data_IF_513191859053
#
_entry.id   IF_513191859053
#
_cell.length_a   1.000
_cell.length_b   1.000
_cell.length_c   1.000
_cell.angle_alpha   90.00
_cell.angle_beta   90.00
_cell.angle_gamma   90.00
#
_symmetry.space_group_name_H-M   'P 1'
#
loop_
_entity.id
_entity.type
_entity.pdbx_description
1 polymer ?
#
# COMPACT_ATOMS: atom_id res chain seq x y z
N UNK A 1 -34.80 -10.24 40.69
CA UNK A 1 -34.16 -8.76 40.85
C UNK A 1 -32.51 -8.58 41.48
N UNK A 2 -32.24 -9.39 42.50
CA UNK A 2 -30.54 -9.12 43.05
C UNK A 2 -29.88 -10.65 42.49
N UNK A 3 -30.21 -11.31 41.93
CA UNK A 3 -29.76 -12.29 41.56
C UNK A 3 -29.37 -12.51 40.03
N UNK A 4 -30.05 -11.65 39.06
CA UNK A 4 -29.70 -11.43 37.63
C UNK A 4 -28.74 -10.23 37.56
N UNK A 5 -28.66 -9.60 38.58
CA UNK A 5 -27.61 -8.41 38.40
C UNK A 5 -25.90 -9.24 39.08
N UNK A 6 -26.22 -10.00 39.73
CA UNK A 6 -24.66 -11.17 40.01
C UNK A 6 -24.38 -11.50 38.73
N UNK A 7 -25.36 -12.43 37.77
CA UNK A 7 -24.82 -13.52 37.39
C UNK A 7 -24.44 -12.57 35.82
N UNK A 8 -25.11 -11.28 35.63
CA UNK A 8 -24.36 -10.18 34.25
C UNK A 8 -23.44 -9.67 35.29
N UNK A 9 -22.62 -9.60 35.83
CA UNK A 9 -21.59 -8.93 36.99
C UNK A 9 -20.43 -10.49 36.35
N UNK A 10 -20.79 -11.63 37.26
CA UNK A 10 -20.17 -12.34 36.92
C UNK A 10 -19.68 -12.95 34.99
N UNK A 11 -20.49 -12.76 34.47
CA UNK A 11 -20.18 -12.60 32.94
C UNK A 11 -19.52 -11.85 31.99
N UNK A 12 -20.19 -10.71 32.98
CA UNK A 12 -19.05 -9.48 32.49
C UNK A 12 -17.44 -9.91 33.06
N UNK A 13 -17.14 -10.22 34.07
CA UNK A 13 -15.83 -10.58 34.22
C UNK A 13 -15.20 -11.34 33.59
N UNK A 14 -16.23 -12.35 33.90
CA UNK A 14 -15.36 -13.66 33.13
C UNK A 14 -14.86 -13.32 31.27
N UNK A 15 -15.88 -12.28 30.75
CA UNK A 15 -15.77 -12.01 29.64
C UNK A 15 -14.66 -11.10 29.21
N UNK A 16 -14.26 -10.25 30.37
CA UNK A 16 -13.16 -9.35 30.69
C UNK A 16 -12.13 -9.85 30.65
N UNK A 17 -11.68 -11.05 31.94
CA UNK A 17 -10.70 -11.72 31.95
C UNK A 17 -10.12 -12.69 30.92
N UNK A 18 -11.50 -13.35 30.04
CA UNK A 18 -10.77 -14.07 28.76
C UNK A 18 -10.28 -12.85 27.68
N UNK A 19 -10.84 -11.62 28.03
CA UNK A 19 -10.18 -10.69 27.01
C UNK A 19 -8.92 -10.45 27.34
N UNK A 20 -8.23 -10.19 28.85
CA UNK A 20 -7.20 -10.32 29.54
C UNK A 20 -6.45 -10.90 28.98
N UNK A 21 -6.60 -12.08 29.57
CA UNK A 21 -5.63 -13.32 28.76
C UNK A 21 -5.53 -13.29 27.04
N UNK A 22 -6.78 -12.93 26.23
CA UNK A 22 -6.59 -12.85 25.13
C UNK A 22 -5.31 -11.84 24.91
N UNK A 23 -5.05 -10.69 25.72
CA UNK A 23 -4.63 -9.30 25.55
C UNK A 23 -3.26 -10.00 26.28
N UNK A 24 -2.69 -10.92 26.80
CA UNK A 24 -1.70 -11.32 27.39
C UNK A 24 -0.88 -12.28 26.29
N UNK A 25 0.15 -11.80 25.35
CA UNK A 25 0.26 -12.08 24.30
C UNK A 25 0.68 -11.57 22.80
N UNK A 26 -0.36 -10.80 22.75
CA UNK A 26 -0.53 -9.65 21.27
C UNK A 26 0.38 -8.81 22.00
N UNK A 27 0.80 -7.84 22.97
CA UNK A 27 1.59 -6.52 23.04
C UNK A 27 2.84 -7.50 23.80
N UNK A 28 3.55 -7.87 23.11
CA UNK A 28 5.15 -7.41 23.69
C UNK A 28 5.62 -6.75 23.85
N UNK A 29 6.36 -6.07 24.86
CA UNK A 29 7.40 -4.98 23.87
C UNK A 29 8.75 -5.27 23.23
N UNK A 30 9.15 -6.71 22.96
CA UNK A 30 9.93 -7.36 21.92
C UNK A 30 9.19 -7.18 20.88
N UNK A 31 7.80 -7.07 20.82
CA UNK A 31 7.27 -7.51 19.19
C UNK A 31 6.50 -5.76 18.93
N UNK A 32 7.03 -5.02 19.24
CA UNK A 32 6.75 -3.78 18.99
C UNK A 32 8.19 -3.02 18.75
N UNK A 33 8.89 -3.46 19.08
CA UNK A 33 10.89 -3.18 18.56
C UNK A 33 10.48 -3.93 17.36
N UNK A 34 10.39 -5.37 17.14
CA UNK A 34 10.93 -5.93 16.32
C UNK A 34 10.21 -5.33 15.37
N UNK A 35 8.51 -4.91 14.95
CA UNK A 35 8.12 -4.08 14.51
C UNK A 35 8.41 -2.78 14.11
N UNK A 36 9.14 -1.81 14.79
CA UNK A 36 9.78 -1.04 14.48
C UNK A 36 11.23 -1.03 13.74
N UNK A 37 12.01 -1.81 14.07
CA UNK A 37 13.23 -2.37 13.50
C UNK A 37 13.22 -3.00 11.94
N UNK A 38 11.83 -3.91 11.98
CA UNK A 38 10.78 -4.19 10.15
C UNK A 38 10.67 -2.61 9.22
N UNK A 39 10.10 -2.07 10.23
CA UNK A 39 10.01 -0.47 9.53
C UNK A 39 10.96 0.39 9.16
N UNK A 40 11.83 0.37 9.98
CA UNK A 40 13.19 0.79 9.97
C UNK A 40 14.33 0.03 8.98
N UNK A 41 14.01 -0.88 8.34
CA UNK A 41 14.86 -1.62 7.30
C UNK A 41 13.79 -2.35 6.20
N UNK A 42 12.63 -1.79 5.84
CA UNK A 42 11.92 -1.63 5.00
C UNK A 42 11.37 -3.33 4.63
N UNK A 43 11.65 -4.12 5.63
CA UNK A 43 11.51 -6.02 5.28
C UNK A 43 10.21 -6.08 5.28
N UNK A 44 10.18 -6.22 4.08
CA UNK A 44 8.12 -6.89 3.64
C UNK A 44 7.90 -8.14 4.14
N UNK A 45 9.01 -9.05 4.66
CA UNK A 45 8.90 -10.37 4.25
C UNK A 45 8.99 -11.27 6.28
N UNK A 46 8.79 -12.15 6.55
CA UNK A 46 9.32 -12.67 8.15
C UNK A 46 10.49 -12.94 7.80
N UNK A 47 11.32 -12.57 8.51
CA UNK A 47 12.79 -13.08 9.48
C UNK A 47 12.79 -13.88 10.42
N UNK A 48 13.67 -14.79 10.48
CA UNK A 48 13.63 -14.96 12.18
C UNK A 48 13.51 -14.11 13.55
N UNK A 49 14.03 -13.12 13.16
CA UNK A 49 13.89 -11.80 14.24
C UNK A 49 13.36 -10.85 14.08
N UNK A 50 12.38 -11.19 12.54
CA UNK A 50 12.03 -9.59 12.12
C UNK A 50 10.50 -10.18 11.49
N UNK A 51 9.21 -9.41 12.44
CA UNK A 51 8.10 -9.82 12.58
C UNK A 51 7.62 -8.32 11.42
N UNK A 52 7.61 -8.50 9.72
CA UNK A 52 6.95 -6.87 9.64
C UNK A 52 5.61 -6.72 9.61
N UNK A 53 5.46 -5.21 9.80
CA UNK A 53 4.05 -4.71 9.94
C UNK A 53 3.92 -4.48 8.79
N UNK A 54 3.60 -4.43 8.12
CA UNK A 54 3.01 -4.55 7.00
C UNK A 54 3.95 -5.05 5.41
N UNK A 55 3.11 -6.05 4.76
CA UNK A 55 4.07 -6.71 3.63
C UNK A 55 4.07 -5.65 2.49
N UNK A 56 3.53 -4.46 2.29
CA UNK A 56 3.57 -3.24 1.11
C UNK A 56 4.74 -2.67 1.64
N UNK A 57 5.40 -2.59 2.83
CA UNK A 57 5.97 -1.40 3.37
C UNK A 57 7.75 -1.51 2.17
N UNK A 58 7.60 -2.72 1.55
CA UNK A 58 9.00 -2.39 1.07
C UNK A 58 8.95 -1.73 -0.49
N UNK A 59 6.93 -1.28 -0.49
CA UNK A 59 7.53 -0.28 -1.50
C UNK A 59 8.12 1.49 -1.10
N UNK A 60 7.59 1.31 -0.20
CA UNK A 60 7.88 3.03 0.09
C UNK A 60 9.70 2.98 0.22
N UNK A 61 9.78 1.83 0.64
CA UNK A 61 11.60 2.24 0.48
C UNK A 61 12.25 1.62 -0.47
N UNK A 62 11.59 1.00 -1.48
CA UNK A 62 12.01 1.06 -3.29
C UNK A 62 11.70 2.63 -3.73
N UNK A 63 10.64 3.23 -3.44
CA UNK A 63 10.42 4.57 -3.57
C UNK A 63 11.60 4.95 -3.09
N UNK A 64 12.27 5.08 -2.33
CA UNK A 64 12.85 5.95 -1.20
C UNK A 64 14.23 5.72 -2.42
N UNK A 65 14.52 4.90 -2.40
CA UNK A 65 15.91 4.64 -2.90
C UNK A 65 16.12 4.96 -4.63
N UNK A 66 14.71 5.28 -5.41
CA UNK A 66 14.24 5.09 -6.87
C UNK A 66 14.63 6.95 -6.82
N UNK A 67 14.14 7.50 -5.72
CA UNK A 67 14.35 8.90 -5.55
C UNK A 67 15.47 9.63 -5.31
N UNK A 68 16.44 8.78 -4.29
CA UNK A 68 17.80 9.04 -4.64
C UNK A 68 18.46 8.92 -5.77
N UNK A 69 18.38 7.95 -6.07
CA UNK A 69 18.85 7.35 -7.47
C UNK A 69 18.58 8.42 -8.45
N UNK A 70 17.49 8.44 -8.59
CA UNK A 70 16.68 10.25 -9.80
C UNK A 70 17.44 11.16 -9.81
N UNK A 71 17.76 11.71 -8.18
CA UNK A 71 18.35 12.98 -7.68
C UNK A 71 19.95 13.42 -7.95
N UNK A 72 20.54 12.09 -8.45
CA UNK A 72 21.98 11.93 -8.23
C UNK A 72 22.14 11.77 -10.04
N UNK A 73 21.08 11.14 -10.76
CA UNK A 73 21.93 10.43 -11.38
C UNK A 73 21.06 11.49 -12.99
N UNK A 74 21.80 11.88 -13.79
CA UNK A 74 21.59 12.72 -14.98
C UNK A 74 20.09 12.85 -15.95
N UNK A 75 19.64 13.74 -15.69
CA UNK A 75 18.48 14.00 -16.85
C UNK A 75 18.43 13.99 -18.27
N UNK A 76 19.51 13.89 -18.86
CA UNK A 76 19.54 13.67 -20.12
C UNK A 76 19.11 12.54 -20.75
N UNK A 77 18.29 12.71 -22.26
CA UNK A 77 17.46 11.72 -22.87
C UNK A 77 18.16 10.20 -22.70
N UNK A 78 19.77 10.77 -23.34
CA UNK A 78 20.44 9.24 -23.48
C UNK A 78 21.26 8.89 -22.03
N UNK A 79 20.72 9.50 -20.71
CA UNK A 79 21.11 8.65 -20.01
C UNK A 79 20.05 8.04 -18.92
N UNK A 80 18.64 8.71 -19.40
CA UNK A 80 17.24 8.31 -19.14
C UNK A 80 17.43 6.45 -19.90
N UNK A 81 17.70 6.60 -21.35
CA UNK A 81 17.57 5.39 -21.61
C UNK A 81 18.50 4.29 -21.36
N UNK A 82 19.71 4.59 -21.30
CA UNK A 82 21.06 4.00 -20.46
C UNK A 82 20.41 3.34 -19.00
N UNK A 83 19.66 4.54 -18.24
CA UNK A 83 19.45 3.86 -16.93
C UNK A 83 18.08 2.42 -17.09
N UNK A 84 17.39 2.84 -18.11
CA UNK A 84 16.52 1.95 -18.60
C UNK A 84 17.28 0.74 -19.10
N UNK A 85 17.79 0.19 -19.45
CA UNK A 85 18.86 -0.62 -20.25
C UNK A 85 19.60 -1.34 -18.67
N UNK A 86 19.75 -0.30 -18.56
CA UNK A 86 20.84 -0.87 -16.74
C UNK A 86 20.05 -1.79 -15.76
N UNK A 87 18.57 -0.94 -16.38
CA UNK A 87 17.52 -1.51 -15.51
C UNK A 87 16.91 -2.80 -15.62
N UNK A 88 17.15 -3.16 -16.96
CA UNK A 88 16.69 -4.43 -17.72
C UNK A 88 17.63 -5.60 -17.58
N UNK A 89 19.22 -5.42 -17.65
CA UNK A 89 19.85 -6.13 -17.73
C UNK A 89 20.31 -6.96 -16.07
N UNK A 90 20.12 -5.70 -14.71
CA UNK A 90 20.16 -5.67 -13.72
C UNK A 90 19.03 -7.10 -13.09
N UNK A 91 17.62 -6.52 -13.66
CA UNK A 91 16.89 -7.36 -12.88
C UNK A 91 16.99 -9.13 -14.15
N UNK A 92 17.46 -9.29 -15.01
CA UNK A 92 17.62 -10.18 -15.82
C UNK A 92 18.77 -11.18 -15.18
N UNK A 93 19.50 -10.51 -14.67
CA UNK A 93 20.97 -10.73 -13.99
C UNK A 93 20.45 -11.38 -12.34
N UNK A 94 19.47 -10.64 -12.01
CA UNK A 94 19.03 -10.52 -10.32
C UNK A 94 18.05 -12.03 -10.07
N UNK A 95 17.54 -12.18 -11.16
CA UNK A 95 16.69 -13.01 -11.34
C UNK A 95 17.15 -14.53 -12.06
N UNK A 96 18.08 -14.57 -12.86
CA UNK A 96 18.77 -15.69 -13.21
C UNK A 96 19.80 -16.43 -12.26
N UNK A 97 20.08 -15.59 -11.18
CA UNK A 97 20.83 -15.94 -10.12
C UNK A 97 20.40 -16.18 -8.90
N UNK A 98 19.09 -16.06 -8.91
CA UNK A 98 18.27 -15.86 -7.21
C UNK A 98 18.52 -14.98 -6.43
N UNK A 99 18.91 -14.20 -6.74
CA UNK A 99 19.79 -13.27 -5.25
C UNK A 99 18.64 -12.34 -4.67
N UNK A 100 18.23 -12.58 -3.75
CA UNK A 100 17.32 -11.94 -2.97
C UNK A 100 18.03 -10.94 -2.21
N UNK A 101 17.59 -9.24 -2.22
CA UNK A 101 18.54 -8.35 -1.42
C UNK A 101 17.56 -8.53 -0.17
N UNK A 102 18.73 -8.35 1.19
CA UNK A 102 17.67 -7.98 2.38
C UNK A 102 16.78 -6.33 2.44
N UNK A 103 17.74 -5.49 1.57
CA UNK A 103 17.19 -4.00 1.43
C UNK A 103 16.03 -4.33 0.14
N UNK A 104 14.83 -3.70 0.16
CA UNK A 104 14.10 -4.21 -1.41
C UNK A 104 14.72 -3.30 -2.47
N UNK A 105 16.14 -3.60 -2.92
CA UNK A 105 16.57 -2.77 -3.67
C UNK A 105 16.62 -3.39 -5.23
N UNK A 106 16.38 -5.04 -5.20
CA UNK A 106 15.82 -5.39 -6.51
C UNK A 106 14.45 -5.49 -6.34
N UNK A 107 13.80 -4.87 -6.11
CA UNK A 107 12.54 -4.45 -6.40
C UNK A 107 12.34 -2.80 -6.38
N UNK A 108 13.40 -2.02 -6.08
CA UNK A 108 13.40 -0.57 -6.43
C UNK A 108 14.11 -0.60 -8.28
N UNK A 109 15.08 -1.50 -8.27
CA UNK A 109 15.46 -1.41 -9.92
C UNK A 109 14.09 -2.25 -10.76
N UNK A 110 13.57 -2.99 -10.09
CA UNK A 110 12.26 -3.28 -11.41
C UNK A 110 11.36 -2.74 -11.28
N UNK A 111 11.25 -1.64 -10.18
CA UNK A 111 10.23 -0.54 -10.47
C UNK A 111 10.54 0.96 -10.76
N UNK A 112 12.08 0.98 -10.81
CA UNK A 112 12.74 2.21 -12.12
C UNK A 112 12.27 2.42 -12.97
N UNK A 113 12.08 1.84 -14.02
CA UNK A 113 11.72 1.79 -15.10
C UNK A 113 10.11 2.76 -15.16
N UNK A 114 9.05 2.31 -14.43
CA UNK A 114 7.78 3.06 -13.85
C UNK A 114 7.93 4.00 -13.55
N UNK A 115 8.84 4.60 -12.62
CA UNK A 115 9.07 5.70 -11.97
C UNK A 115 9.54 6.89 -13.15
N UNK A 116 10.45 6.22 -14.08
CA UNK A 116 10.90 7.20 -15.14
C UNK A 116 9.76 7.81 -16.13
N UNK A 117 9.24 6.41 -16.73
CA UNK A 117 7.71 6.51 -17.74
C UNK A 117 6.33 7.49 -16.83
N UNK A 118 6.33 7.55 -15.34
CA UNK A 118 5.38 8.17 -14.87
C UNK A 118 5.53 9.74 -14.55
N UNK A 119 7.14 9.83 -14.31
CA UNK A 119 7.58 10.99 -14.47
C UNK A 119 7.45 12.25 -15.94
N UNK A 120 7.82 11.57 -16.58
CA UNK A 120 7.65 12.26 -17.86
C UNK A 120 6.25 12.03 -18.47
N UNK A 121 5.43 11.37 -18.30
CA UNK A 121 4.20 10.82 -18.20
C UNK A 121 3.14 12.15 -18.01
N UNK A 122 3.61 12.88 -16.38
CA UNK A 122 2.55 13.55 -15.35
C UNK A 122 2.21 14.43 -16.46
N UNK A 123 2.45 15.26 -17.46
CA UNK A 123 1.55 16.23 -18.29
C UNK A 123 0.50 15.43 -19.08
N UNK A 124 0.97 14.69 -19.52
CA UNK A 124 -0.30 13.85 -20.40
C UNK A 124 -1.41 13.26 -19.30
N UNK A 125 -0.78 12.56 -18.30
CA UNK A 125 -1.80 12.56 -16.73
C UNK A 125 -2.48 13.18 -16.06
N UNK A 126 -2.09 14.57 -16.28
CA UNK A 126 -2.87 15.47 -15.69
C UNK A 126 -3.68 16.54 -16.60
N UNK A 127 -3.83 16.16 -18.04
CA UNK A 127 -4.80 16.36 -18.66
C UNK A 127 -6.27 15.99 -18.39
N UNK A 128 -6.88 17.15 -18.66
CA UNK A 128 -8.53 16.81 -17.59
C UNK A 128 -9.22 15.63 -18.72
N UNK A 129 -9.81 15.08 -17.94
CA UNK A 129 -10.39 13.94 -18.84
C UNK A 129 -11.72 14.20 -19.11
N UNK A 130 -11.64 14.98 -20.04
CA UNK A 130 -13.41 15.15 -20.71
C UNK A 130 -13.96 14.33 -20.85
N UNK A 131 -15.61 14.20 -20.57
CA UNK A 131 -16.44 13.34 -20.11
C UNK A 131 -16.71 12.40 -21.85
N UNK A 132 -16.15 11.59 -22.11
CA UNK A 132 -16.13 10.85 -23.40
C UNK A 132 -16.22 9.39 -23.22
N UNK A 133 -17.57 9.35 -23.52
CA UNK A 133 -18.25 7.68 -23.41
C UNK A 133 -17.34 7.21 -23.98
N UNK A 134 -16.45 7.61 -25.31
CA UNK A 134 -15.89 6.61 -26.28
C UNK A 134 -14.19 6.27 -25.38
N UNK A 135 -13.63 7.70 -24.72
CA UNK A 135 -12.68 7.29 -23.75
C UNK A 135 -12.92 5.72 -22.99
N UNK A 136 -14.09 6.46 -22.56
CA UNK A 136 -14.37 5.04 -21.25
C UNK A 136 -14.39 3.59 -21.85
N UNK A 137 -15.29 4.03 -22.62
CA UNK A 137 -14.93 1.93 -23.49
C UNK A 137 -13.76 2.17 -24.10
N UNK A 138 -13.05 2.64 -24.56
CA UNK A 138 -11.53 2.00 -24.75
C UNK A 138 -10.67 1.60 -23.64
N UNK A 139 -10.72 2.77 -22.22
CA UNK A 139 -9.84 2.67 -20.85
C UNK A 139 -10.31 1.07 -20.48
N UNK A 140 -11.51 0.47 -20.35
CA UNK A 140 -12.18 -0.31 -19.90
C UNK A 140 -11.79 -1.81 -20.61
N UNK A 141 -11.91 -1.62 -22.05
CA UNK A 141 -11.40 -2.25 -23.18
C UNK A 141 -9.64 -2.93 -22.95
N UNK A 142 -8.95 -1.48 -22.87
CA UNK A 142 -7.48 -2.04 -22.42
C UNK A 142 -7.35 -2.44 -21.03
N UNK A 143 -8.07 -2.16 -20.13
CA UNK A 143 -8.20 -3.01 -18.73
C UNK A 143 -8.60 -4.14 -18.44
N UNK A 144 -9.55 -4.74 -19.62
CA UNK A 144 -9.91 -5.86 -19.95
C UNK A 144 -8.94 -6.98 -20.60
N UNK A 145 -7.89 -6.32 -21.84
CA UNK A 145 -7.58 -7.09 -22.81
C UNK A 145 -5.80 -7.28 -21.52
N UNK A 146 -5.62 -6.40 -20.78
CA UNK A 146 -4.43 -5.93 -19.99
C UNK A 146 -4.65 -7.50 -18.78
N UNK A 147 -6.12 -7.64 -18.06
CA UNK A 147 -5.91 -9.19 -17.98
C UNK A 147 -5.40 -10.58 -18.63
N UNK A 148 -6.13 -9.68 -19.61
CA UNK A 148 -5.90 -11.59 -20.77
C UNK A 148 -4.34 -11.85 -20.72
N UNK A 149 -3.75 -10.17 -20.85
CA UNK A 149 -2.62 -10.37 -21.36
C UNK A 149 -1.58 -10.75 -20.09
N UNK A 150 -1.87 -10.48 -18.93
CA UNK A 150 -1.45 -10.96 -17.47
C UNK A 150 -1.41 -12.09 -17.19
N UNK A 151 -3.23 -13.03 -17.62
CA UNK A 151 -3.01 -14.45 -17.76
C UNK A 151 -1.66 -15.24 -18.60
N UNK A 152 -1.68 -14.44 -19.89
CA UNK A 152 -0.51 -15.12 -20.43
C UNK A 152 0.78 -15.08 -20.26
N UNK A 153 0.64 -14.04 -19.74
CA UNK A 153 2.55 -13.62 -19.04
C UNK A 153 2.72 -13.95 -17.72
N UNK A 154 1.91 -14.78 -16.87
CA UNK A 154 1.92 -15.34 -15.50
C UNK A 154 1.91 -14.76 -14.84
N UNK A 155 2.11 -15.02 -13.37
CA UNK A 155 2.08 -14.20 -12.02
C UNK A 155 3.43 -12.96 -12.28
N UNK A 156 2.91 -11.78 -12.02
CA UNK A 156 3.83 -11.00 -12.11
C UNK A 156 3.92 -9.99 -10.79
N UNK A 157 5.16 -9.63 -10.15
CA UNK A 157 4.77 -9.43 -8.65
C UNK A 157 6.07 -8.63 -8.06
N UNK A 158 6.30 -7.59 -8.52
CA UNK A 158 7.71 -6.66 -8.05
C UNK A 158 8.16 -6.74 -6.82
N UNK A 159 7.59 -7.18 -5.53
CA UNK A 159 8.22 -7.42 -4.43
C UNK A 159 9.45 -8.79 -4.48
N UNK A 160 8.61 -9.82 -5.17
CA UNK A 160 9.17 -11.05 -4.84
C UNK A 160 9.85 -11.17 -6.46
N UNK A 161 10.27 -10.03 -6.96
CA UNK A 161 11.04 -10.16 -8.93
C UNK A 161 10.45 -10.93 -9.53
N UNK A 162 9.31 -11.15 -9.61
CA UNK A 162 8.48 -11.89 -10.81
C UNK A 162 7.33 -11.38 -11.91
N UNK A 163 8.56 -11.52 -13.07
CA UNK A 163 7.88 -10.57 -14.24
C UNK A 163 6.93 -11.62 -15.57
N UNK A 164 6.66 -12.72 -14.87
CA UNK A 164 6.02 -13.90 -15.86
C UNK A 164 7.08 -14.10 -16.91
N UNK A 165 6.92 -14.77 -18.30
CA UNK A 165 7.77 -14.97 -18.78
C UNK A 165 8.05 -14.13 -19.82
N UNK A 166 7.78 -12.77 -20.05
CA UNK A 166 8.63 -11.81 -20.60
C UNK A 166 8.28 -10.80 -20.12
N UNK A 167 9.35 -10.05 -19.78
CA UNK A 167 9.68 -8.94 -18.94
C UNK A 167 9.21 -7.48 -19.93
N UNK A 168 9.31 -7.42 -21.20
CA UNK A 168 8.35 -6.49 -21.75
C UNK A 168 6.92 -6.54 -22.17
N UNK A 169 5.99 -7.90 -21.87
CA UNK A 169 5.21 -7.79 -21.60
C UNK A 169 4.55 -7.14 -20.32
N UNK A 170 5.29 -7.28 -19.46
CA UNK A 170 4.83 -6.79 -17.94
C UNK A 170 5.21 -5.49 -17.55
N UNK A 171 6.14 -4.45 -18.54
CA UNK A 171 6.25 -3.15 -18.72
C UNK A 171 5.19 -2.69 -19.13
N UNK A 172 4.90 -3.49 -20.37
CA UNK A 172 3.51 -2.90 -21.43
C UNK A 172 2.51 -2.84 -20.72
N UNK A 173 1.90 -4.22 -19.88
CA UNK A 173 1.08 -4.48 -19.11
C UNK A 173 1.06 -3.39 -18.38
N UNK A 174 1.98 -3.22 -17.44
CA UNK A 174 1.86 -2.43 -15.84
C UNK A 174 1.87 -1.09 -16.55
N UNK A 175 2.31 -0.61 -17.60
CA UNK A 175 1.72 0.74 -17.44
C UNK A 175 0.51 1.32 -17.99
N UNK A 176 -0.03 0.14 -19.06
CA UNK A 176 -1.25 0.10 -19.93
C UNK A 176 -2.50 0.30 -18.62
N UNK A 177 -1.99 -0.54 -17.83
CA UNK A 177 -3.12 -0.98 -16.24
C UNK A 177 -3.38 0.33 -15.68
N UNK A 178 -2.19 0.80 -15.60
CA UNK A 178 -1.66 2.14 -14.59
C UNK A 178 -2.54 3.19 -15.07
N UNK A 179 -2.76 3.71 -16.46
CA UNK A 179 -3.08 4.25 -17.08
C UNK A 179 -4.43 4.24 -16.96
N UNK A 180 -5.57 3.31 -17.61
CA UNK A 180 -6.98 2.27 -17.36
C UNK A 180 -6.82 2.71 -15.82
N UNK A 181 -6.25 2.49 -14.78
CA UNK A 181 -7.17 2.84 -13.64
C UNK A 181 -7.10 4.21 -13.26
N UNK A 182 -5.93 5.00 -13.40
CA UNK A 182 -6.04 6.59 -12.90
C UNK A 182 -7.03 7.33 -14.08
N UNK A 183 -7.37 6.83 -15.05
CA UNK A 183 -8.14 7.42 -15.96
C UNK A 183 -9.94 7.22 -15.22
N UNK A 184 -10.13 5.72 -14.93
CA UNK A 184 -11.45 5.67 -13.94
C UNK A 184 -11.29 6.45 -12.42
N UNK A 185 -10.24 6.27 -12.22
CA UNK A 185 -10.31 7.26 -10.49
C UNK A 185 -10.46 8.43 -10.75
N UNK A 186 -10.14 9.11 -11.98
CA UNK A 186 -10.13 10.47 -12.06
C UNK A 186 -11.81 10.80 -12.45
N UNK A 187 -12.08 9.82 -13.67
CA UNK A 187 -13.77 9.55 -13.72
C UNK A 187 -14.82 9.56 -12.56
N UNK A 188 -14.18 9.15 -11.42
CA UNK A 188 -15.18 8.51 -10.40
C UNK A 188 -15.25 9.94 -9.43
N UNK A 189 -14.03 10.64 -9.55
CA UNK A 189 -13.38 11.50 -8.37
C UNK A 189 -14.68 12.96 -9.63
N UNK A 190 -14.46 13.36 -10.75
CA UNK A 190 -15.54 14.02 -10.97
C UNK A 190 -16.99 13.58 -11.21
N UNK A 191 -17.38 12.38 -11.08
CA UNK A 191 -18.60 12.19 -10.96
C UNK A 191 -19.60 12.53 -9.77
N UNK A 192 -18.47 12.02 -8.62
CA UNK A 192 -18.99 11.57 -7.41
C UNK A 192 -18.06 13.04 -6.52
N UNK A 193 -18.13 14.22 -6.76
CA UNK A 193 -17.75 15.48 -6.23
C UNK A 193 -17.48 15.12 -4.56
N UNK A 194 -18.45 14.47 -4.44
CA UNK A 194 -19.49 15.40 -2.71
C UNK A 194 -17.92 13.98 -2.04
N UNK A 195 -17.36 12.83 -2.28
CA UNK A 195 -16.70 11.88 -1.20
C UNK A 195 -15.11 12.66 -2.00
N UNK A 196 -14.59 13.61 -2.78
CA UNK A 196 -13.82 13.99 -3.11
C UNK A 196 -12.70 14.71 -1.64
N UNK A 197 -13.23 15.12 -0.68
CA UNK A 197 -12.99 15.48 0.62
C UNK A 197 -12.47 14.23 1.58
N UNK A 198 -13.31 13.34 1.90
CA UNK A 198 -13.03 12.33 2.38
C UNK A 198 -11.58 11.32 1.70
N UNK A 199 -12.31 11.27 0.57
CA UNK A 199 -10.98 10.33 -0.36
C UNK A 199 -9.55 11.23 -0.41
N UNK A 200 -9.53 12.30 -0.28
CA UNK A 200 -7.93 12.95 -0.41
C UNK A 200 -7.37 12.73 1.07
N UNK A 201 -8.41 13.00 1.94
CA UNK A 201 -8.14 12.60 3.57
C UNK A 201 -7.90 11.09 3.60
N UNK A 202 -8.42 10.44 3.06
CA UNK A 202 -7.60 8.70 3.28
C UNK A 202 -6.29 8.81 2.48
N UNK A 203 -6.55 9.65 1.37
CA UNK A 203 -4.75 9.50 0.26
C UNK A 203 -3.93 10.07 1.40
N UNK A 204 -4.23 11.13 1.76
CA UNK A 204 -3.19 11.47 2.52
C UNK A 204 -2.32 10.23 3.83
N UNK A 205 -3.78 9.94 3.92
CA UNK A 205 -3.37 8.99 5.33
C UNK A 205 -3.01 7.35 4.73
N UNK A 206 -2.49 7.54 3.68
CA UNK A 206 -2.34 6.11 3.16
C UNK A 206 -1.10 5.52 3.67
N UNK A 207 0.16 6.25 3.62
CA UNK A 207 1.41 5.78 4.50
C UNK A 207 1.08 5.08 5.55
N UNK A 208 0.53 5.81 6.55
CA UNK A 208 -0.45 5.49 7.98
C UNK A 208 -1.17 4.10 8.46
N UNK A 209 -1.84 4.22 7.02
CA UNK A 209 -2.76 3.20 7.29
C UNK A 209 -1.31 1.96 6.73
N UNK A 210 -0.45 2.06 5.94
CA UNK A 210 0.07 0.82 5.41
C UNK A 210 1.24 0.89 6.40
N UNK A 211 1.61 2.07 7.16
CA UNK A 211 2.28 1.46 8.38
C UNK A 211 2.04 0.85 9.78
N UNK A 212 0.32 0.81 9.63
CA UNK A 212 -0.24 0.59 10.86
C UNK A 212 -1.38 -0.88 11.15
N UNK A 213 -1.54 -0.93 9.77
CA UNK A 213 -2.94 -1.62 9.51
C UNK A 213 -2.80 -3.14 10.20
N UNK A 214 -1.51 -3.91 10.15
CA UNK A 214 -1.28 -5.06 10.81
C UNK A 214 -1.10 -5.18 12.53
N UNK A 215 -0.91 -4.12 12.80
CA UNK A 215 -0.83 -3.74 14.31
C UNK A 215 -2.69 -3.06 15.19
N UNK A 216 -3.63 -2.70 14.14
CA UNK A 216 -4.83 -2.59 14.31
C UNK A 216 -5.55 -3.96 13.97
N UNK A 217 -5.12 -4.87 12.96
CA UNK A 217 -5.64 -5.82 12.93
C UNK A 217 -5.68 -7.17 13.92
N UNK A 218 -3.87 -6.83 14.29
CA UNK A 218 -3.68 -7.71 15.75
C UNK A 218 -4.44 -7.56 16.81
N UNK A 219 -5.34 -6.28 16.62
CA UNK A 219 -6.26 -5.69 18.20
C UNK A 219 -7.34 -6.09 17.65
N UNK A 220 -8.44 -5.98 16.45
CA UNK A 220 -9.27 -6.44 16.24
C UNK A 220 -9.70 -7.86 15.72
N UNK A 221 -9.09 -8.03 15.00
CA UNK A 221 -9.38 -9.77 14.77
C UNK A 221 -9.82 -10.58 15.44
N UNK A 222 -8.90 -10.79 17.14
CA UNK A 222 -9.29 -11.67 18.40
C UNK A 222 -10.47 -11.01 18.78
N UNK A 223 -10.91 -9.63 18.51
CA UNK A 223 -12.12 -9.54 19.40
C UNK A 223 -13.07 -10.07 18.25
N UNK A 224 -12.98 -9.54 17.18
CA UNK A 224 -13.94 -10.26 16.29
C UNK A 224 -14.08 -11.79 15.97
N UNK A 225 -12.97 -12.30 15.75
CA UNK A 225 -13.14 -13.74 16.03
C UNK A 225 -13.74 -14.45 17.56
N UNK A 226 -13.72 -13.61 18.57
CA UNK A 226 -14.88 -13.59 19.76
C UNK A 226 -16.17 -13.48 19.54
N UNK A 227 -16.70 -12.92 18.78
CA UNK A 227 -17.80 -12.85 18.46
C UNK A 227 -18.64 -13.38 17.31
N UNK A 228 -17.76 -14.07 15.91
CA UNK A 228 -18.20 -14.82 14.60
C UNK A 228 -17.97 -15.97 14.87
N UNK A 229 -16.70 -16.83 15.68
CA UNK A 229 -16.94 -18.27 16.10
C UNK A 229 -15.76 -18.59 14.41
N UNK A 230 -16.42 -18.63 13.12
CA UNK A 230 -16.09 -19.38 12.31
C UNK A 230 -15.99 -17.87 11.34
N UNK A 231 -14.62 -18.21 10.28
CA UNK A 231 -14.17 -17.23 9.71
C UNK A 231 -14.41 -17.24 8.10
N UNK A 232 -14.99 -16.55 7.55
CA UNK A 232 -15.47 -16.16 5.86
C UNK A 232 -14.97 -15.17 5.47
N UNK A 233 -14.75 -15.45 3.94
CA UNK A 233 -14.56 -14.56 3.25
C UNK A 233 -15.26 -12.97 3.08
N UNK A 234 -16.43 -13.13 3.44
CA UNK A 234 -17.59 -11.84 3.89
C UNK A 234 -16.93 -11.05 5.56
N UNK A 235 -16.89 -12.03 6.05
CA UNK A 235 -16.26 -11.41 7.54
C UNK A 235 -14.66 -10.76 7.64
N UNK A 236 -14.30 -10.96 6.55
CA UNK A 236 -12.97 -10.26 6.33
C UNK A 236 -13.24 -9.14 5.61
N UNK A 237 -13.87 -9.12 4.43
CA UNK A 237 -14.36 -7.87 3.98
C UNK A 237 -15.01 -6.94 4.80
N UNK A 238 -15.90 -7.27 5.80
CA UNK A 238 -16.59 -6.15 6.53
C UNK A 238 -15.52 -5.67 7.96
N UNK A 239 -14.32 -7.09 8.23
CA UNK A 239 -12.89 -6.23 8.75
C UNK A 239 -12.20 -5.30 8.37
N UNK A 240 -11.86 -5.35 6.78
CA UNK A 240 -11.15 -4.56 6.39
C UNK A 240 -12.14 -2.75 6.03
N UNK A 241 -13.53 -3.19 6.08
CA UNK A 241 -14.19 -2.11 5.79
C UNK A 241 -14.13 -1.34 7.41
N UNK A 242 -14.22 -2.28 9.04
CA UNK A 242 -13.75 -1.52 9.98
C UNK A 242 -12.41 -0.75 10.19
N UNK A 243 -11.63 -1.28 9.76
CA UNK A 243 -10.53 -0.74 9.99
C UNK A 243 -10.03 0.14 8.94
N UNK A 244 -10.83 0.26 7.83
CA UNK A 244 -10.59 1.25 7.60
C UNK A 244 -11.20 2.93 8.24
N UNK A 245 -12.75 2.76 8.55
CA UNK A 245 -13.45 3.49 9.29
C UNK A 245 -12.31 4.14 10.49
N UNK A 246 -11.82 2.68 11.32
CA UNK A 246 -10.81 3.27 12.50
C UNK A 246 -9.57 4.06 12.36
N UNK A 247 -9.21 3.74 10.79
CA UNK A 247 -8.18 4.33 10.54
C UNK A 247 -8.51 5.93 10.30
N UNK A 248 -9.93 6.53 10.05
CA UNK A 248 -10.21 7.61 9.74
C UNK A 248 -9.99 9.32 10.60
N UNK A 249 -10.46 8.27 12.03
CA UNK A 249 -10.06 9.71 12.82
C UNK A 249 -8.76 9.50 13.19
N UNK A 250 -7.95 8.74 13.21
CA UNK A 250 -6.57 8.62 13.39
C UNK A 250 -5.47 9.60 12.34
N UNK A 251 -6.28 9.74 11.17
CA UNK A 251 -5.81 9.99 9.84
C UNK A 251 -5.69 11.73 10.42
N UNK A 252 -7.27 11.86 11.28
CA UNK A 252 -7.26 13.72 11.01
C UNK A 252 -6.59 13.79 12.25
N UNK A 253 -7.08 13.02 13.50
CA UNK A 253 -5.30 13.28 14.57
C UNK A 253 -4.05 13.49 14.28
N UNK A 254 -3.94 13.01 13.39
CA UNK A 254 -1.91 12.78 13.25
C UNK A 254 -1.84 14.01 12.16
N UNK A 255 -2.69 14.03 11.49
CA UNK A 255 -2.49 15.44 9.96
C UNK A 255 -3.09 17.07 11.17
N UNK A 256 -3.64 16.79 11.88
CA UNK A 256 -3.85 18.46 12.99
C UNK A 256 -2.37 18.11 13.98
N UNK A 257 -1.91 16.97 14.43
CA UNK A 257 -0.89 17.03 15.32
C UNK A 257 0.64 16.70 14.99
N UNK A 258 1.18 16.26 14.14
CA UNK A 258 2.07 15.44 13.54
C UNK A 258 1.98 15.53 12.00
N UNK A 259 1.70 16.28 11.28
CA UNK A 259 1.97 16.31 9.84
C UNK A 259 2.95 15.98 9.46
N UNK A 260 4.23 16.02 9.71
CA UNK A 260 5.19 15.56 9.09
C UNK A 260 5.63 13.78 8.83
N UNK A 261 4.32 13.32 9.83
CA UNK A 261 4.35 11.75 9.90
C UNK A 261 3.65 10.94 8.55
N UNK A 262 2.95 12.28 8.15
CA UNK A 262 1.83 11.82 6.95
C UNK A 262 2.86 12.14 5.76
N UNK A 263 3.95 12.75 5.89
CA UNK A 263 4.82 13.20 4.74
C UNK A 263 4.50 14.98 4.24
N UNK A 264 3.35 15.35 4.92
CA UNK A 264 3.11 16.39 4.75
C UNK A 264 3.79 17.61 5.12
N UNK A 265 5.05 18.04 4.59
CA UNK A 265 5.59 19.48 4.38
C UNK A 265 4.53 20.54 5.18
N UNK A 266 5.06 21.24 6.11
CA UNK A 266 4.14 22.15 6.76
C UNK A 266 3.44 22.91 5.24
N UNK A 267 2.94 23.20 4.93
CA UNK A 267 2.63 24.68 4.38
C UNK A 267 2.87 25.42 5.13
N UNK A 268 3.80 26.29 5.05
CA UNK A 268 4.16 27.39 5.71
C UNK A 268 3.19 28.50 5.70
N UNK A 269 2.56 28.53 6.58
CA UNK A 269 1.33 29.49 6.78
C UNK A 269 1.97 31.05 5.17
N UNK A 270 1.19 31.03 4.31
CA UNK A 270 0.65 32.18 3.58
C UNK A 270 -0.66 32.08 3.53
N UNK A 271 -1.01 32.73 4.42
CA UNK A 271 -2.64 33.36 5.10
C UNK A 271 -2.12 34.38 5.92
N UNK A 272 -0.58 34.80 6.06
CA UNK A 272 -1.12 36.28 6.72
C UNK A 272 -0.70 37.17 5.82
N UNK A 273 -1.78 37.62 5.09
CA UNK A 273 -1.60 39.20 4.72
C UNK A 273 -2.89 39.34 3.60
#
# INVERSE_FOLDING_TARGET
DFDDTIHLSECGMLDFFSLLELYKGTFSIGLLKSQMFAIALGVGYATESLTPVCTPMWFFYALFIIKIVYAVVPKTKISKTLQFVLCFVAVRLLTYYNIDTYIPLDSAIMAYPFFLIGTESKQLLNSSCCRNYKKVSLTVIVLVLSYFISQFNGRCDIDTMRYGSYYSLFIFTGIATTISILTICKMIIEYVSYIKSQLTVLCIGAPLIVGLNLLIINVVKPIFSFLVGEWNSIYGMILGIIIMCLFYPLIIFTKRYMPIVLGNRKERERNED
#
